data_IF_571196058930
#
_entry.id   IF_571196058930
#
_cell.length_a   1.000
_cell.length_b   1.000
_cell.length_c   1.000
_cell.angle_alpha   90.00
_cell.angle_beta   90.00
_cell.angle_gamma   90.00
#
_symmetry.space_group_name_H-M   'P 1'
#
loop_
_entity.id
_entity.type
_entity.pdbx_description
1 polymer ?
#
# COMPACT_ATOMS: atom_id res chain seq x y z
N UNK A 1 -5.84 86.27 6.62
CA UNK A 1 -4.70 85.96 7.18
C UNK A 1 -4.91 84.79 8.05
N UNK A 2 -3.97 83.89 7.64
CA UNK A 2 -3.64 82.39 8.27
C UNK A 2 -4.28 81.29 7.78
N UNK A 3 -3.45 80.14 7.61
CA UNK A 3 -3.57 79.07 7.06
C UNK A 3 -4.45 78.15 8.43
N UNK A 4 -4.79 76.96 8.09
CA UNK A 4 -4.43 75.75 8.49
C UNK A 4 -5.02 74.31 7.90
N UNK A 5 -4.04 74.18 6.36
CA UNK A 5 -4.74 72.69 6.52
C UNK A 5 -4.29 71.34 7.94
N UNK A 6 -5.01 70.37 7.84
CA UNK A 6 -4.46 69.02 8.58
C UNK A 6 -5.83 67.94 8.35
N UNK A 7 -5.98 67.42 7.48
CA UNK A 7 -5.29 65.91 7.62
C UNK A 7 -6.33 64.77 7.91
N UNK A 8 -6.43 63.84 7.37
CA UNK A 8 -5.91 62.73 6.87
C UNK A 8 -6.84 61.45 5.98
N UNK A 9 -6.33 61.34 5.09
CA UNK A 9 -6.50 59.90 5.06
C UNK A 9 -7.83 58.73 5.31
N UNK A 10 -8.41 58.40 4.15
CA UNK A 10 -9.05 57.03 4.23
C UNK A 10 -9.59 57.03 2.83
N UNK A 11 -9.35 56.14 1.70
CA UNK A 11 -9.44 55.03 1.10
C UNK A 11 -8.68 54.34 0.89
N UNK A 12 -7.54 53.65 1.31
CA UNK A 12 -7.06 52.45 1.08
C UNK A 12 -6.93 50.86 1.99
N UNK A 13 -8.54 50.83 1.66
CA UNK A 13 -8.66 49.29 2.55
C UNK A 13 -10.02 48.28 1.39
N UNK A 14 -10.10 49.41 0.02
CA UNK A 14 -11.23 48.46 -0.31
C UNK A 14 -10.60 47.59 -1.51
N UNK A 15 -8.72 48.29 -2.28
CA UNK A 15 -8.16 47.33 -3.20
C UNK A 15 -7.50 46.21 -3.16
N UNK A 16 -7.52 45.69 -1.37
CA UNK A 16 -6.59 44.68 -1.42
C UNK A 16 -7.13 43.22 -1.19
N UNK A 17 -8.70 43.33 -1.45
CA UNK A 17 -9.35 41.93 -1.50
C UNK A 17 -9.51 41.49 -2.64
N UNK A 18 -8.83 41.88 -3.83
CA UNK A 18 -9.49 41.09 -4.81
C UNK A 18 -8.00 40.35 -6.11
N UNK A 19 -7.74 39.85 -4.86
CA UNK A 19 -5.95 38.68 -5.66
C UNK A 19 -6.02 37.62 -4.86
N UNK A 20 -7.22 37.00 -4.34
CA UNK A 20 -7.32 35.79 -3.71
C UNK A 20 -7.09 34.73 -4.97
N UNK A 21 -5.86 33.35 -5.38
CA UNK A 21 -5.86 33.00 -6.45
C UNK A 21 -7.12 31.81 -6.12
N UNK A 22 -7.80 31.58 -7.04
CA UNK A 22 -8.99 29.91 -6.64
C UNK A 22 -7.90 29.28 -6.42
N UNK A 23 -8.10 29.13 -4.81
CA UNK A 23 -8.11 27.56 -4.05
C UNK A 23 -8.73 26.71 -5.11
N UNK A 24 -8.26 25.57 -6.03
CA UNK A 24 -8.68 24.88 -6.66
C UNK A 24 -8.39 24.00 -5.97
N UNK A 25 -9.78 23.40 -5.39
CA UNK A 25 -9.98 22.50 -4.05
C UNK A 25 -9.65 21.15 -5.16
N UNK A 26 -8.85 20.75 -5.53
CA UNK A 26 -8.48 19.43 -6.27
C UNK A 26 -9.19 18.55 -5.15
N UNK A 27 -10.40 17.78 -6.01
CA UNK A 27 -10.96 16.49 -5.40
C UNK A 27 -9.83 15.10 -5.30
N UNK A 28 -9.33 15.00 -4.56
CA UNK A 28 -8.19 14.02 -3.97
C UNK A 28 -9.25 12.84 -5.34
N UNK A 29 -8.46 12.54 -6.21
CA UNK A 29 -8.37 11.64 -7.17
C UNK A 29 -8.42 10.00 -5.99
N UNK A 30 -10.07 9.63 -5.65
CA UNK A 30 -10.04 8.33 -4.57
C UNK A 30 -9.73 7.15 -5.65
N UNK A 31 -8.39 6.86 -5.42
CA UNK A 31 -8.38 5.50 -6.30
C UNK A 31 -8.87 4.31 -5.64
N UNK A 32 -9.67 3.67 -6.90
CA UNK A 32 -10.22 2.42 -6.30
C UNK A 32 -9.99 0.76 -5.86
N UNK A 33 -9.37 0.86 -4.49
CA UNK A 33 -8.29 -0.08 -4.05
C UNK A 33 -9.38 -1.24 -3.64
N UNK A 34 -10.43 -1.10 -3.53
CA UNK A 34 -11.49 -1.76 -2.83
C UNK A 34 -11.91 -3.55 -3.36
N UNK A 35 -11.23 -4.32 -2.48
CA UNK A 35 -12.00 -5.83 -2.98
C UNK A 35 -10.58 -6.53 -3.36
N UNK A 36 -9.23 -5.94 -3.00
CA UNK A 36 -8.04 -6.56 -2.59
C UNK A 36 -8.04 -7.46 -1.93
N UNK A 37 -7.86 -8.45 -1.79
CA UNK A 37 -7.53 -9.85 -1.05
C UNK A 37 -6.12 -9.96 -0.79
N UNK A 38 -6.14 -10.06 0.52
CA UNK A 38 -4.47 -11.06 0.65
C UNK A 38 -4.62 -11.81 1.71
N UNK A 39 -3.84 -12.94 1.52
CA UNK A 39 -3.37 -14.45 2.53
C UNK A 39 -1.93 -13.95 3.31
N UNK A 40 -2.14 -13.64 4.62
CA UNK A 40 -0.42 -13.99 5.33
C UNK A 40 -0.50 -15.36 5.94
N UNK A 41 0.28 -15.77 5.98
CA UNK A 41 0.90 -16.88 6.38
C UNK A 41 2.12 -17.18 7.29
N UNK A 42 2.16 -17.28 8.93
CA UNK A 42 2.91 -17.11 9.30
C UNK A 42 2.98 -18.78 9.47
N UNK A 43 4.89 -19.08 8.88
CA UNK A 43 5.25 -20.97 8.99
C UNK A 43 4.96 -21.23 10.52
N UNK A 44 4.20 -22.25 10.86
CA UNK A 44 4.69 -23.36 11.69
C UNK A 44 5.25 -24.55 12.08
N UNK A 45 5.77 -24.84 12.96
CA UNK A 45 7.02 -25.72 13.20
C UNK A 45 5.81 -26.82 12.74
N UNK A 46 4.70 -27.12 13.30
CA UNK A 46 3.64 -28.04 13.12
C UNK A 46 2.27 -28.04 12.32
N UNK A 47 2.20 -26.67 11.71
CA UNK A 47 0.66 -26.58 11.13
C UNK A 47 1.10 -24.86 10.63
N UNK A 48 0.70 -24.39 9.16
CA UNK A 48 0.42 -22.96 9.16
C UNK A 48 -0.16 -22.12 9.71
N UNK A 49 -0.11 -20.84 10.23
CA UNK A 49 -1.01 -20.29 10.92
C UNK A 49 -1.68 -18.89 9.88
N UNK A 50 -2.74 -19.08 9.18
CA UNK A 50 -3.23 -18.73 8.31
C UNK A 50 -4.06 -16.95 8.60
N UNK A 51 -4.03 -16.23 7.74
CA UNK A 51 -4.90 -14.91 8.20
C UNK A 51 -4.82 -14.25 7.00
N UNK A 52 -6.30 -13.64 6.85
CA UNK A 52 -6.64 -13.28 5.61
C UNK A 52 -7.44 -11.65 5.79
N UNK A 53 -6.99 -10.73 5.08
CA UNK A 53 -7.66 -9.26 4.68
C UNK A 53 -8.10 -9.00 3.08
N UNK A 54 -8.97 -8.21 3.41
CA UNK A 54 -9.76 -7.53 1.98
C UNK A 54 -9.08 -5.82 1.95
N UNK A 55 -8.94 -5.31 2.55
CA UNK A 55 -8.22 -3.89 2.60
C UNK A 55 -6.86 -4.16 2.27
N UNK A 56 -6.65 -4.92 1.37
CA UNK A 56 -5.07 -4.53 0.86
C UNK A 56 -5.10 -3.21 -0.20
N UNK A 57 -4.78 -2.10 0.00
CA UNK A 57 -4.61 -0.75 -0.60
C UNK A 57 -3.70 -1.20 -1.37
N UNK A 58 -4.01 -0.85 -3.15
CA UNK A 58 -2.98 -1.21 -4.42
C UNK A 58 -2.99 0.41 -4.97
N UNK A 59 -1.69 0.92 -4.92
CA UNK A 59 -1.81 2.41 -5.72
C UNK A 59 -0.79 2.16 -6.77
N UNK A 60 -0.72 2.71 -8.18
CA UNK A 60 -0.13 3.02 -8.85
C UNK A 60 0.84 4.37 -9.36
N UNK A 61 1.89 4.13 -8.65
CA UNK A 61 2.69 5.36 -9.14
C UNK A 61 3.24 5.07 -10.06
N UNK A 62 3.13 6.11 -11.16
CA UNK A 62 3.15 6.65 -12.70
C UNK A 62 4.92 6.94 -12.97
N UNK A 63 5.05 7.77 -11.90
CA UNK A 63 6.61 8.20 -11.43
C UNK A 63 7.90 7.41 -11.66
N UNK A 64 7.30 6.09 -11.00
CA UNK A 64 8.21 5.04 -10.44
C UNK A 64 8.43 4.15 -10.74
N UNK A 65 6.85 3.95 -11.65
CA UNK A 65 5.71 2.66 -12.72
C UNK A 65 6.40 1.94 -11.49
N UNK A 66 6.09 1.69 -10.16
CA UNK A 66 5.70 0.88 -9.15
C UNK A 66 3.87 0.74 -8.71
N UNK A 67 3.61 -0.34 -8.18
CA UNK A 67 2.85 -0.94 -7.74
C UNK A 67 3.12 -0.55 -6.19
N UNK A 68 2.17 0.30 -5.40
CA UNK A 68 2.55 0.47 -4.07
C UNK A 68 1.04 -0.38 -3.16
N UNK A 69 1.88 -1.30 -2.48
CA UNK A 69 0.92 -2.11 -1.68
C UNK A 69 0.65 -1.78 -0.36
N UNK A 70 -0.30 -1.81 0.54
CA UNK A 70 -0.39 -1.33 1.94
C UNK A 70 -1.62 -2.22 2.72
N UNK A 71 -1.24 -2.83 3.43
CA UNK A 71 -1.66 -4.18 4.40
C UNK A 71 -1.86 -3.24 5.45
N UNK A 72 -3.27 -2.69 6.34
CA UNK A 72 -3.09 -3.00 7.57
C UNK A 72 -3.02 -4.13 8.58
N UNK A 73 -2.15 -4.16 9.23
CA UNK A 73 -1.67 -5.56 9.80
C UNK A 73 -3.12 -5.33 10.81
N UNK A 74 -4.01 -4.46 11.54
CA UNK A 74 -5.01 -4.78 12.30
C UNK A 74 -6.24 -5.58 11.44
N UNK A 75 -6.47 -5.41 10.62
CA UNK A 75 -6.99 -5.65 9.59
C UNK A 75 -6.93 -7.11 9.13
N UNK A 76 -6.17 -7.63 9.47
CA UNK A 76 -5.97 -9.21 9.70
C UNK A 76 -6.50 -10.01 10.41
N UNK A 77 -7.32 -10.88 9.33
CA UNK A 77 -8.61 -11.84 10.63
C UNK A 77 -7.85 -13.00 10.62
N UNK A 78 -7.95 -13.93 11.41
CA UNK A 78 -7.86 -15.67 11.19
C UNK A 78 -8.72 -16.47 9.98
N UNK A 79 -8.24 -17.49 9.62
CA UNK A 79 -8.96 -18.29 8.87
C UNK A 79 -9.35 -19.46 9.82
N UNK A 80 -9.51 -19.52 10.61
CA UNK A 80 -9.68 -20.35 11.58
C UNK A 80 -10.19 -20.18 13.18
N UNK A 81 -11.31 -20.33 13.74
CA UNK A 81 -11.59 -19.87 14.80
C UNK A 81 -10.74 -20.20 15.52
N UNK A 82 -9.97 -21.19 15.71
CA UNK A 82 -8.97 -21.91 16.59
C UNK A 82 -7.70 -20.78 16.91
N UNK A 83 -7.40 -20.19 16.08
CA UNK A 83 -6.16 -18.84 16.14
C UNK A 83 -6.44 -17.78 16.69
N UNK A 84 -5.36 -17.16 17.79
CA UNK A 84 -5.46 -16.08 17.93
C UNK A 84 -5.77 -14.77 17.34
N UNK A 85 -6.91 -14.05 17.37
CA UNK A 85 -6.91 -12.90 16.36
C UNK A 85 -5.43 -12.05 16.08
N UNK A 86 -5.23 -11.52 17.62
CA UNK A 86 -4.09 -10.76 17.65
C UNK A 86 -2.53 -11.38 16.82
N UNK A 87 -2.41 -13.00 17.01
CA UNK A 87 -1.19 -13.12 16.74
C UNK A 87 -0.41 -12.80 15.62
N UNK A 88 -0.95 -12.50 14.21
CA UNK A 88 -0.61 -11.41 13.25
C UNK A 88 0.20 -10.21 13.57
N UNK A 89 -1.00 -9.89 14.19
CA UNK A 89 -0.52 -8.35 14.81
C UNK A 89 0.83 -8.27 15.90
N UNK A 90 0.62 -9.47 16.62
CA UNK A 90 2.08 -8.98 17.63
C UNK A 90 2.89 -9.38 16.76
N UNK A 91 2.98 -10.57 16.20
CA UNK A 91 4.39 -11.43 15.26
C UNK A 91 4.52 -10.31 14.54
N UNK A 92 4.18 -9.52 13.59
CA UNK A 92 4.69 -8.39 13.05
C UNK A 92 4.97 -7.09 13.40
N UNK A 93 4.81 -7.06 14.64
CA UNK A 93 4.87 -5.81 15.43
C UNK A 93 4.35 -4.46 15.35
N UNK A 94 2.90 -5.17 14.68
CA UNK A 94 1.78 -4.06 14.41
C UNK A 94 1.62 -2.41 15.31
N UNK A 95 1.63 -3.01 16.54
CA UNK A 95 1.49 -2.04 17.49
C UNK A 95 3.04 -0.72 16.94
N UNK A 96 4.20 -0.93 16.78
CA UNK A 96 5.31 0.02 16.59
C UNK A 96 5.15 0.26 14.43
N UNK A 97 4.74 -1.06 14.05
CA UNK A 97 4.57 -0.74 12.53
C UNK A 97 3.23 -1.00 12.16
N UNK A 98 2.22 -0.02 12.39
CA UNK A 98 0.72 -0.83 11.69
C UNK A 98 0.60 -1.10 10.37
N UNK A 99 1.76 -1.02 9.33
CA UNK A 99 1.55 -1.29 8.23
C UNK A 99 2.60 -2.16 7.60
N UNK A 100 1.94 -3.12 6.78
CA UNK A 100 3.04 -3.91 5.93
C UNK A 100 2.96 -3.23 4.68
N UNK A 101 3.86 -2.25 4.01
CA UNK A 101 4.59 -2.12 2.82
C UNK A 101 4.70 -2.61 1.84
N UNK A 102 4.99 -2.94 0.59
CA UNK A 102 5.55 -3.61 -0.21
C UNK A 102 5.43 -2.76 -1.30
N UNK A 103 6.46 -2.66 -2.48
CA UNK A 103 6.23 -2.47 -3.96
C UNK A 103 6.67 -2.86 -5.12
N UNK A 104 5.75 -3.02 -6.32
CA UNK A 104 6.51 -3.90 -6.89
C UNK A 104 6.62 -3.31 -8.68
N UNK A 105 8.21 -3.80 -9.25
CA UNK A 105 7.80 -2.89 -10.51
C UNK A 105 6.91 -3.71 -11.62
N UNK A 106 6.45 -2.67 -11.95
CA UNK A 106 5.33 -2.64 -13.26
C UNK A 106 6.36 -2.53 -14.47
N UNK A 107 6.44 -3.12 -15.63
CA UNK A 107 6.90 -3.27 -16.70
C UNK A 107 5.50 -3.18 -17.79
N UNK A 108 5.18 -1.49 -17.68
CA UNK A 108 3.95 -1.27 -18.58
C UNK A 108 4.22 -1.45 -20.05
N UNK A 109 5.31 -1.68 -20.56
CA UNK A 109 5.28 -2.02 -21.83
C UNK A 109 5.14 -3.58 -22.43
N UNK A 110 5.74 -4.55 -21.24
CA UNK A 110 4.98 -5.87 -21.10
C UNK A 110 3.63 -6.38 -21.03
N UNK A 111 3.17 -5.09 -20.15
CA UNK A 111 1.71 -5.99 -19.73
C UNK A 111 0.86 -5.26 -20.66
N UNK A 112 1.04 -4.22 -21.47
CA UNK A 112 -0.03 -3.49 -22.68
C UNK A 112 0.63 -4.03 -23.71
N UNK A 113 1.37 -5.04 -24.02
CA UNK A 113 2.09 -5.69 -25.21
C UNK A 113 0.55 -6.33 -26.13
N UNK A 114 -0.71 -5.99 -25.57
CA UNK A 114 -2.10 -6.48 -26.46
C UNK A 114 -2.01 -7.81 -26.51
N UNK A 115 -1.90 -8.54 -25.52
CA UNK A 115 -1.62 -9.74 -25.52
C UNK A 115 -2.71 -10.18 -24.44
N UNK A 116 -3.84 -10.93 -25.41
CA UNK A 116 -4.85 -11.92 -24.50
C UNK A 116 -4.97 -12.15 -23.35
N UNK A 117 -3.94 -12.45 -22.79
CA UNK A 117 -3.72 -13.66 -21.50
C UNK A 117 -3.02 -13.37 -20.91
N UNK A 118 -3.27 -13.79 -19.69
CA UNK A 118 -2.24 -13.26 -18.22
C UNK A 118 -0.79 -13.07 -18.65
N UNK A 119 0.32 -12.75 -17.90
CA UNK A 119 1.75 -12.90 -18.16
C UNK A 119 2.33 -13.30 -16.59
N UNK A 120 3.29 -13.78 -16.61
CA UNK A 120 4.27 -14.75 -15.44
C UNK A 120 5.27 -13.61 -15.61
N UNK A 121 6.02 -12.82 -15.24
CA UNK A 121 6.79 -11.92 -15.42
C UNK A 121 7.49 -11.41 -13.95
N UNK A 122 9.08 -12.12 -14.03
CA UNK A 122 9.62 -11.96 -12.78
C UNK A 122 9.62 -10.30 -12.71
N UNK A 123 9.58 -10.11 -11.64
CA UNK A 123 10.02 -7.96 -11.05
C UNK A 123 10.30 -8.28 -10.00
N UNK A 124 10.91 -7.01 -9.81
CA UNK A 124 11.24 -6.36 -8.42
C UNK A 124 10.74 -5.98 -7.48
N UNK A 125 10.99 -6.43 -6.23
CA UNK A 125 10.02 -6.02 -5.26
C UNK A 125 10.91 -5.86 -4.03
N UNK A 126 10.47 -4.41 -3.81
CA UNK A 126 10.55 -3.90 -2.53
C UNK A 126 9.87 -4.19 -1.42
N UNK A 127 10.54 -5.08 -0.06
CA UNK A 127 9.31 -4.81 1.37
C UNK A 127 9.32 -4.22 2.42
N UNK A 128 8.83 -3.52 2.82
CA UNK A 128 9.16 -2.46 4.45
C UNK A 128 8.40 -3.88 5.21
N UNK A 129 9.54 -4.71 6.35
CA UNK A 129 8.56 -5.43 7.57
C UNK A 129 9.74 -5.31 9.02
N UNK A 130 8.94 -4.96 9.78
CA UNK A 130 9.68 -4.50 11.40
C UNK A 130 10.21 -2.98 11.02
N UNK A 131 10.14 -2.13 10.11
CA UNK A 131 11.18 -1.02 9.44
C UNK A 131 12.44 -1.27 9.07
N UNK A 132 13.16 -2.37 8.59
CA UNK A 132 13.56 -3.23 7.80
C UNK A 132 13.22 -2.87 5.98
N UNK A 133 13.85 -2.60 4.99
CA UNK A 133 13.81 -2.58 3.50
C UNK A 133 14.45 -3.53 2.79
N UNK A 134 13.73 -4.66 2.05
CA UNK A 134 14.57 -5.98 1.71
C UNK A 134 13.96 -5.99 -0.04
N UNK A 135 14.74 -5.90 -1.09
CA UNK A 135 14.47 -6.13 -1.90
C UNK A 135 14.64 -7.29 -2.35
N UNK A 136 14.01 -8.24 -3.81
CA UNK A 136 13.78 -9.33 -3.90
C UNK A 136 12.86 -9.36 -5.70
N UNK A 137 13.54 -10.78 -5.99
CA UNK A 137 12.50 -10.95 -6.97
C UNK A 137 11.76 -12.13 -6.90
N UNK A 138 10.13 -11.83 -7.54
CA UNK A 138 9.14 -12.82 -7.61
C UNK A 138 8.88 -13.00 -9.08
N UNK A 139 8.05 -13.61 -9.02
CA UNK A 139 6.75 -13.93 -10.30
C UNK A 139 5.85 -13.43 -9.83
N UNK A 140 5.23 -12.71 -10.70
CA UNK A 140 4.14 -11.44 -11.19
C UNK A 140 3.31 -11.98 -11.86
N UNK A 141 2.08 -12.85 -11.50
CA UNK A 141 1.01 -12.99 -12.86
C UNK A 141 -0.15 -11.36 -12.91
N UNK A 142 0.76 -10.64 -14.24
CA UNK A 142 -0.16 -10.13 -14.59
C UNK A 142 -0.94 -10.08 -15.78
N UNK A 143 -2.84 -10.11 -15.26
CA UNK A 143 -3.59 -9.71 -16.28
C UNK A 143 -3.88 -8.61 -17.35
N UNK A 144 -4.53 -8.97 -18.54
CA UNK A 144 -4.55 -7.46 -18.85
C UNK A 144 -5.92 -6.92 -19.29
N UNK A 145 -5.97 -5.44 -18.73
CA UNK A 145 -6.79 -5.17 -18.38
C UNK A 145 -6.83 -3.43 -19.05
N UNK A 146 -7.94 -3.02 -19.94
CA UNK A 146 -7.07 -1.60 -20.70
C UNK A 146 -7.02 0.11 -19.64
N UNK A 147 -8.04 -0.67 -18.30
CA UNK A 147 -8.49 0.65 -17.39
C UNK A 147 -7.81 0.22 -16.10
N UNK A 148 -7.36 -1.13 -16.03
CA UNK A 148 -6.76 -1.57 -14.40
C UNK A 148 -5.56 -2.19 -14.76
N UNK A 149 -4.74 -2.14 -13.23
CA UNK A 149 -3.41 -2.85 -13.54
C UNK A 149 -3.84 -4.30 -12.77
N UNK A 150 -3.85 -5.33 -12.96
CA UNK A 150 -4.23 -6.89 -12.28
C UNK A 150 -3.41 -7.53 -11.89
N UNK A 151 -3.14 -7.87 -10.80
CA UNK A 151 -2.24 -8.83 -10.74
C UNK A 151 -2.46 -9.52 -9.86
N UNK A 152 -1.70 -10.81 -9.54
CA UNK A 152 -1.28 -11.98 -8.79
C UNK A 152 -0.22 -12.70 -8.29
N UNK A 153 0.90 -12.41 -7.27
CA UNK A 153 1.84 -13.16 -6.49
C UNK A 153 1.51 -14.04 -5.44
N UNK A 154 2.92 -14.91 -4.99
CA UNK A 154 2.72 -15.45 -3.92
C UNK A 154 4.64 -15.25 -3.53
N UNK A 155 4.78 -14.69 -2.14
CA UNK A 155 6.35 -14.27 -1.48
C UNK A 155 6.14 -14.87 -0.46
N UNK A 156 7.45 -15.72 -0.27
CA UNK A 156 8.01 -15.98 0.95
C UNK A 156 9.46 -15.43 1.48
N UNK A 157 9.01 -14.62 2.84
CA UNK A 157 9.57 -13.87 3.15
C UNK A 157 10.18 -14.78 4.69
N UNK A 158 11.35 -14.84 5.05
CA UNK A 158 12.29 -15.08 5.48
C UNK A 158 12.53 -13.64 7.27
N UNK A 159 11.75 -13.59 8.31
CA UNK A 159 12.16 -12.46 9.06
C UNK A 159 13.41 -12.34 9.52
N UNK A 160 14.19 -13.03 9.49
CA UNK A 160 15.84 -12.87 9.39
C UNK A 160 16.55 -12.34 8.50
N UNK A 161 16.06 -12.21 7.08
CA UNK A 161 16.22 -10.87 6.12
C UNK A 161 15.95 -9.33 6.37
N UNK A 162 15.04 -9.36 7.40
CA UNK A 162 14.74 -8.07 7.55
C UNK A 162 15.21 -7.13 8.86
N UNK A 163 16.25 -8.61 9.63
CA UNK A 163 16.69 -8.31 11.15
C UNK A 163 15.27 -8.41 12.25
N UNK A 164 14.33 -8.93 11.47
CA UNK A 164 12.92 -8.92 12.42
C UNK A 164 13.10 -10.13 13.37
N UNK A 165 12.44 -9.94 14.24
CA UNK A 165 12.06 -10.99 15.50
C UNK A 165 11.02 -11.42 15.68
N UNK A 166 10.57 -12.62 15.96
CA UNK A 166 9.55 -13.07 17.34
C UNK A 166 9.44 -12.71 17.99
N UNK A 167 7.99 -12.51 18.70
CA UNK A 167 8.60 -12.66 20.10
C UNK A 167 8.15 -13.86 20.58
N UNK A 168 9.25 -13.68 22.23
CA UNK A 168 9.37 -14.66 22.66
C UNK A 168 8.06 -15.92 22.82
N UNK A 169 7.35 -15.42 23.11
CA UNK A 169 5.47 -16.24 23.44
C UNK A 169 5.29 -17.29 21.91
N UNK A 170 6.29 -16.64 20.90
CA UNK A 170 5.57 -17.03 19.56
C UNK A 170 7.01 -18.07 19.16
N UNK A 171 7.90 -17.58 19.48
CA UNK A 171 9.19 -18.82 18.84
C UNK A 171 9.14 -20.11 19.02
N UNK A 172 8.18 -20.92 19.86
CA UNK A 172 8.12 -22.32 19.75
C UNK A 172 7.32 -22.72 19.41
N UNK A 173 6.25 -21.64 18.17
CA UNK A 173 5.01 -22.12 17.48
C UNK A 173 5.91 -21.94 15.88
N UNK A 174 6.44 -20.81 15.88
CA UNK A 174 6.83 -20.31 14.41
C UNK A 174 8.25 -20.37 13.54
N UNK A 175 8.36 -20.62 12.26
CA UNK A 175 9.80 -20.85 12.31
C UNK A 175 10.36 -19.48 11.61
N UNK A 176 10.06 -18.43 11.68
CA UNK A 176 9.91 -17.20 11.24
C UNK A 176 10.01 -17.27 9.29
N UNK A 177 9.57 -17.98 8.98
CA UNK A 177 9.27 -17.87 7.84
C UNK A 177 7.56 -17.09 7.64
N UNK A 178 7.35 -16.25 6.75
CA UNK A 178 6.24 -14.98 6.54
C UNK A 178 5.72 -15.35 5.17
N UNK A 179 4.74 -16.13 4.65
CA UNK A 179 4.05 -15.92 3.46
C UNK A 179 3.39 -14.89 3.01
N UNK A 180 2.88 -14.24 1.96
CA UNK A 180 2.42 -13.36 1.18
C UNK A 180 1.29 -14.29 0.21
N UNK A 181 0.26 -14.30 -0.08
CA UNK A 181 -0.29 -14.59 -1.67
C UNK A 181 -1.33 -13.68 -1.76
N UNK A 182 -1.22 -12.76 -2.76
CA UNK A 182 -2.31 -12.50 -3.69
C UNK A 182 -2.56 -13.05 -4.59
N UNK A 183 -4.15 -13.58 -4.88
CA UNK A 183 -4.72 -14.30 -5.92
C UNK A 183 -4.84 -13.08 -7.37
N UNK A 184 -5.70 -12.27 -6.77
CA UNK A 184 -5.70 -11.02 -7.78
C UNK A 184 -6.14 -9.54 -7.10
N UNK A 185 -5.04 -8.98 -7.48
CA UNK A 185 -5.30 -7.84 -6.42
C UNK A 185 -5.56 -6.28 -7.99
N UNK A 186 -5.97 -5.57 -7.77
CA UNK A 186 -6.12 -4.38 -8.79
C UNK A 186 -6.01 -3.06 -8.34
N UNK A 187 -5.14 -2.21 -9.47
CA UNK A 187 -5.13 -1.15 -9.42
C UNK A 187 -6.27 -0.59 -10.40
N UNK A 188 -7.32 0.30 -10.44
CA UNK A 188 -8.36 0.95 -11.36
C UNK A 188 -8.03 2.20 -11.35
N UNK A 189 -8.03 3.16 -12.55
CA UNK A 189 -8.24 4.29 -12.57
C UNK A 189 -9.75 4.70 -12.18
N UNK A 190 -9.83 5.67 -11.43
CA UNK A 190 -11.25 5.97 -11.03
C UNK A 190 -11.87 6.40 -12.03
N UNK A 191 -12.89 5.52 -12.46
CA UNK A 191 -13.95 6.77 -13.82
C UNK A 191 -13.96 7.92 -13.63
N UNK A 192 -13.31 8.83 -15.30
CA UNK A 192 -13.65 10.10 -15.32
C UNK A 192 -15.31 9.79 -15.72
N UNK A 193 -15.88 10.68 -14.68
CA UNK A 193 -17.21 11.12 -14.91
C UNK A 193 -17.10 12.47 -15.55
#
# INVERSE_FOLDING_TARGET
MKKLYHTFFLPLLLFGALLLPPKVLAQPVVNYTSGNNILLTLEGVAQPYNFTSSDLLVFYNRQTQKLECRLNLANLLPASDTLPATMAYEVLYGAKYPELFFSIAVPIEKINSRTPYPQTINSQISIMLQGVTNETVAAIQFSPDENAIIFGTTLNLLLENFQASIPAKYLPLLTGRVGLTIRSARWARPPTR
#
